data_IF_810144800590
#
_entry.id   IF_810144800590
#
_cell.length_a   1.000
_cell.length_b   1.000
_cell.length_c   1.000
_cell.angle_alpha   90.00
_cell.angle_beta   90.00
_cell.angle_gamma   90.00
#
_symmetry.space_group_name_H-M   'P 1'
#
loop_
_entity.id
_entity.type
_entity.pdbx_description
1 polymer ?
#
# COMPACT_ATOMS: atom_id res chain seq x y z
N UNK A 1 9.65 7.04 21.05
CA UNK A 1 8.78 5.93 20.79
C UNK A 1 8.59 5.24 19.76
N UNK A 2 8.89 4.33 19.35
CA UNK A 2 8.84 3.81 17.56
C UNK A 2 7.60 3.33 17.69
N UNK A 3 6.38 4.17 16.71
CA UNK A 3 5.52 3.68 16.12
C UNK A 3 5.29 3.46 15.25
N UNK A 4 4.46 2.35 14.96
CA UNK A 4 3.80 1.18 13.78
C UNK A 4 2.60 1.08 13.76
N UNK A 5 2.12 0.73 12.06
CA UNK A 5 0.94 0.59 11.69
C UNK A 5 0.79 -0.54 10.65
N UNK A 6 -0.20 -1.41 10.78
CA UNK A 6 -0.64 -1.90 9.99
C UNK A 6 -1.34 -1.69 8.90
N UNK A 7 -0.89 -2.17 7.58
CA UNK A 7 -1.31 -1.67 6.52
C UNK A 7 -1.58 -3.52 5.55
N UNK A 8 -2.60 -2.76 4.67
CA UNK A 8 -3.73 -4.36 4.04
C UNK A 8 -3.20 -3.73 2.62
N UNK A 9 -2.32 -3.90 1.68
CA UNK A 9 -2.25 -3.06 0.29
C UNK A 9 -3.04 -4.31 -0.67
N UNK A 10 -3.72 -3.99 -1.47
CA UNK A 10 -4.50 -4.58 -2.53
C UNK A 10 -4.06 -4.45 -4.21
N UNK A 11 -4.11 -5.34 -5.07
CA UNK A 11 -3.96 -5.03 -6.47
C UNK A 11 -5.23 -4.93 -6.98
N UNK A 12 -5.56 -3.76 -7.60
CA UNK A 12 -7.18 -3.91 -8.35
C UNK A 12 -7.12 -4.93 -9.39
N UNK A 13 -7.94 -5.69 -9.87
CA UNK A 13 -8.54 -6.68 -11.33
C UNK A 13 -8.89 -5.82 -12.31
N UNK A 14 -7.84 -5.80 -13.26
CA UNK A 14 -9.19 -5.23 -14.49
C UNK A 14 -9.37 -6.30 -15.35
N UNK A 15 -10.36 -6.13 -15.95
CA UNK A 15 -11.21 -7.07 -16.58
C UNK A 15 -9.88 -8.20 -17.92
N UNK A 16 -9.48 -9.08 -17.06
CA UNK A 16 -9.18 -10.59 -17.88
C UNK A 16 -9.78 -11.48 -17.40
N UNK A 17 -10.87 -12.57 -17.99
CA UNK A 17 -11.36 -13.76 -17.22
C UNK A 17 -10.11 -14.76 -17.10
N UNK A 18 -9.19 -14.79 -16.58
CA UNK A 18 -8.34 -16.33 -15.69
C UNK A 18 -7.43 -15.89 -15.06
N UNK A 19 -8.46 -16.88 -13.81
CA UNK A 19 -7.78 -16.95 -12.32
C UNK A 19 -7.94 -15.74 -10.99
N UNK A 20 -9.18 -16.17 -10.69
CA UNK A 20 -9.91 -15.24 -9.84
C UNK A 20 -9.41 -15.44 -8.00
N UNK A 21 -7.89 -14.96 -8.08
CA UNK A 21 -7.78 -14.40 -7.02
C UNK A 21 -7.39 -13.07 -6.84
N UNK A 22 -7.82 -12.41 -5.98
CA UNK A 22 -7.56 -11.27 -5.46
C UNK A 22 -6.54 -11.48 -4.71
N UNK A 23 -4.89 -10.91 -5.12
CA UNK A 23 -3.96 -10.98 -4.47
C UNK A 23 -4.20 -10.40 -3.04
N UNK A 24 -4.45 -10.78 -2.53
CA UNK A 24 -4.74 -10.35 -0.85
C UNK A 24 -3.63 -10.68 0.01
N UNK A 25 -2.38 -9.74 -0.26
CA UNK A 25 -1.57 -9.49 0.52
C UNK A 25 -1.83 -9.77 2.14
N UNK A 26 -1.58 -10.57 2.53
CA UNK A 26 -0.76 -10.51 4.37
C UNK A 26 -0.57 -8.99 4.55
N UNK A 27 -1.00 -8.41 5.53
CA UNK A 27 -0.69 -7.47 6.40
C UNK A 27 0.62 -6.99 7.00
N UNK A 28 1.18 -5.77 6.58
CA UNK A 28 2.53 -5.52 6.42
C UNK A 28 2.87 -4.51 7.64
N UNK A 29 3.71 -4.47 8.47
CA UNK A 29 4.22 -3.55 9.78
C UNK A 29 5.35 -2.54 9.27
N UNK A 30 5.06 -1.19 9.59
CA UNK A 30 5.61 -0.06 8.58
C UNK A 30 5.74 1.00 9.80
N UNK A 31 7.06 1.47 9.93
CA UNK A 31 6.91 2.80 11.16
C UNK A 31 6.45 4.08 10.23
N UNK A 32 5.81 4.84 11.18
CA UNK A 32 5.24 5.71 10.86
C UNK A 32 6.14 6.86 10.60
N UNK A 33 6.57 6.87 10.86
CA UNK A 33 7.86 7.75 10.22
C UNK A 33 8.47 7.79 8.53
N UNK A 34 8.52 6.52 8.39
CA UNK A 34 9.08 5.87 7.16
C UNK A 34 8.57 6.55 6.00
N UNK A 35 8.53 6.57 4.64
CA UNK A 35 8.42 7.31 3.65
C UNK A 35 7.97 6.40 2.54
N UNK A 36 7.58 6.61 1.25
CA UNK A 36 7.47 5.75 0.46
C UNK A 36 8.02 4.87 -0.12
N UNK A 37 9.45 4.95 0.02
CA UNK A 37 10.46 3.93 -0.59
C UNK A 37 10.47 2.70 0.46
N UNK A 38 10.16 3.04 2.25
CA UNK A 38 10.39 1.52 2.67
C UNK A 38 8.90 1.20 2.26
N UNK A 39 8.06 1.75 2.36
CA UNK A 39 6.53 1.40 1.97
C UNK A 39 6.59 0.56 0.90
N UNK A 40 7.23 0.69 -0.06
CA UNK A 40 7.30 -0.03 -1.12
C UNK A 40 8.15 -1.01 -1.02
N UNK A 41 9.91 -1.20 -0.43
CA UNK A 41 10.13 -2.21 -0.28
C UNK A 41 9.77 -3.37 1.01
N UNK A 42 8.59 -2.89 1.37
CA UNK A 42 8.14 -3.91 2.32
C UNK A 42 6.90 -4.28 1.59
N UNK A 43 6.35 -4.05 0.64
CA UNK A 43 5.69 -4.50 -0.11
C UNK A 43 5.91 -5.23 -1.17
N UNK A 44 6.99 -5.20 -2.12
CA UNK A 44 7.81 -5.56 -3.06
C UNK A 44 7.97 -6.89 -2.05
N UNK A 45 9.12 -7.26 -0.73
CA UNK A 45 9.48 -8.01 -0.56
C UNK A 45 8.37 -8.85 -0.15
N UNK A 46 7.29 -8.70 0.34
CA UNK A 46 5.65 -9.45 1.04
C UNK A 46 5.26 -10.38 -0.94
N UNK A 47 5.48 -9.35 -1.71
CA UNK A 47 5.09 -10.04 -3.00
C UNK A 47 6.27 -10.94 -3.54
N UNK A 48 7.00 -10.57 -3.38
CA UNK A 48 8.30 -11.38 -3.90
C UNK A 48 8.32 -11.43 -5.61
N UNK A 49 9.20 -12.79 -6.67
CA UNK A 49 9.04 -12.36 -7.63
C UNK A 49 7.96 -12.75 -8.16
N UNK A 50 7.02 -11.94 -9.57
CA UNK A 50 8.44 -10.96 -10.12
C UNK A 50 7.98 -9.53 -9.86
N UNK A 51 7.40 -9.40 -8.85
CA UNK A 51 7.19 -8.23 -8.14
C UNK A 51 7.81 -7.23 -7.01
N UNK A 52 9.37 -8.34 -6.73
CA UNK A 52 10.37 -8.18 -6.14
C UNK A 52 11.10 -6.65 -6.65
N UNK A 53 10.98 -6.79 -7.72
CA UNK A 53 11.63 -5.25 -8.76
C UNK A 53 10.39 -4.70 -9.72
N UNK A 54 9.26 -5.07 -9.40
CA UNK A 54 8.34 -4.27 -10.60
C UNK A 54 8.73 -2.82 -9.63
N UNK A 55 8.48 -1.57 -10.69
CA UNK A 55 7.96 -0.46 -10.24
C UNK A 55 6.80 -0.71 -9.67
N UNK A 56 6.57 0.02 -8.29
CA UNK A 56 4.93 0.29 -7.94
C UNK A 56 5.03 1.75 -7.95
N UNK A 57 3.42 1.72 -8.37
CA UNK A 57 2.93 3.53 -7.89
C UNK A 57 1.36 2.87 -6.67
N UNK A 58 1.47 3.87 -5.41
CA UNK A 58 1.15 3.26 -4.71
C UNK A 58 0.22 4.36 -4.15
N UNK A 59 -1.06 4.37 -4.28
CA UNK A 59 -2.19 4.97 -3.73
C UNK A 59 -2.92 4.33 -2.71
N UNK A 60 -3.68 5.41 -2.18
CA UNK A 60 -4.41 5.23 -0.42
C UNK A 60 -5.63 5.75 -1.08
N UNK A 61 -6.94 5.25 -0.18
CA UNK A 61 -7.82 5.83 -0.12
C UNK A 61 -8.38 5.86 1.58
N UNK A 62 -9.01 7.01 1.86
CA UNK A 62 -9.63 6.57 3.38
C UNK A 62 -11.20 6.12 3.22
N UNK A 63 -11.08 4.79 4.51
CA UNK A 63 -12.88 4.22 4.48
C UNK A 63 -13.60 5.27 4.31
N UNK A 64 -14.74 5.05 3.39
CA UNK A 64 -15.46 5.84 3.31
C UNK A 64 -15.48 7.63 2.15
N UNK A 65 -14.49 7.19 2.24
CA UNK A 65 -13.54 8.10 0.58
C UNK A 65 -13.79 7.22 -0.93
N UNK A 66 -14.08 7.88 -1.41
CA UNK A 66 -14.24 6.83 -3.09
C UNK A 66 -12.69 7.87 -3.85
N UNK A 67 -12.31 8.68 -3.10
CA UNK A 67 -11.28 9.61 -3.72
C UNK A 67 -9.64 9.04 -3.42
N UNK A 68 -9.55 7.79 -4.39
CA UNK A 68 -8.00 7.39 -4.39
C UNK A 68 -7.13 8.67 -4.68
N UNK A 69 -5.86 8.54 -3.86
CA UNK A 69 -5.05 9.50 -3.83
C UNK A 69 -3.19 9.08 -4.05
N UNK A 70 -2.62 9.24 -5.02
CA UNK A 70 -1.45 8.91 -5.12
C UNK A 70 -0.63 9.52 -4.34
N UNK A 71 0.32 8.45 -3.34
CA UNK A 71 1.58 8.99 -2.24
C UNK A 71 2.83 9.33 -3.33
N UNK A 72 2.99 10.79 -2.68
CA UNK A 72 4.01 11.25 -3.19
C UNK A 72 5.48 10.63 -2.83
N UNK A 73 6.12 10.20 -3.38
CA UNK A 73 7.54 9.01 -3.58
C UNK A 73 8.40 10.05 -2.54
N UNK A 74 8.71 11.73 -2.65
CA UNK A 74 9.83 12.70 -1.72
C UNK A 74 9.22 13.34 -0.59
N UNK A 75 8.05 13.45 -0.55
CA UNK A 75 6.94 14.23 0.25
C UNK A 75 6.21 13.90 1.53
N UNK A 76 5.44 11.92 0.96
CA UNK A 76 4.59 11.95 2.05
C UNK A 76 5.37 11.09 2.81
N UNK A 77 5.15 10.91 4.12
CA UNK A 77 5.15 10.11 4.88
C UNK A 77 4.35 9.58 5.62
N UNK A 78 4.43 7.58 5.91
CA UNK A 78 3.10 7.13 6.60
C UNK A 78 2.38 7.66 8.07
N UNK A 79 3.18 8.73 8.47
CA UNK A 79 2.37 9.66 9.47
C UNK A 79 1.57 11.03 8.80
N UNK A 80 1.70 11.07 7.65
CA UNK A 80 0.89 12.02 6.88
C UNK A 80 -0.27 11.52 6.29
N UNK A 81 0.19 10.43 6.28
CA UNK A 81 -1.07 9.42 5.69
C UNK A 81 -2.19 9.15 6.68
N UNK A 82 -1.55 8.63 7.71
CA UNK A 82 -2.14 7.98 8.66
C UNK A 82 -1.99 8.74 9.94
N UNK A 83 -2.69 9.79 9.85
CA UNK A 83 -3.00 10.98 11.26
C UNK A 83 -3.72 10.59 12.25
N UNK A 84 -4.26 9.19 12.42
CA UNK A 84 -4.53 8.61 13.43
C UNK A 84 -4.44 6.83 13.29
N UNK A 85 -4.15 5.59 14.25
CA UNK A 85 -4.34 4.60 14.23
C UNK A 85 -4.99 4.16 13.31
N UNK A 86 -4.25 3.03 12.13
CA UNK A 86 -4.77 2.90 10.61
C UNK A 86 -5.69 1.66 11.63
N UNK A 87 -6.69 1.49 11.83
CA UNK A 87 -8.00 0.47 11.54
C UNK A 87 -7.52 0.09 10.31
N UNK A 88 -7.46 -1.73 10.17
CA UNK A 88 -7.21 -2.21 8.55
C UNK A 88 -8.70 -1.66 8.02
N UNK A 89 -9.51 -1.66 8.43
CA UNK A 89 -11.30 -1.55 8.16
C UNK A 89 -11.14 0.32 7.72
N UNK A 90 -10.45 1.33 8.10
CA UNK A 90 -10.41 2.88 7.95
C UNK A 90 -9.79 3.57 6.61
N UNK A 91 -8.49 2.49 6.12
CA UNK A 91 -7.69 3.12 5.18
C UNK A 91 -7.53 1.32 4.25
N UNK A 92 -7.06 1.96 3.04
CA UNK A 92 -6.86 0.98 1.74
C UNK A 92 -5.86 1.23 1.22
N UNK A 93 -4.92 0.71 1.08
CA UNK A 93 -3.61 0.82 -0.12
C UNK A 93 -3.74 0.13 -0.99
N UNK A 94 -3.64 0.89 -1.84
CA UNK A 94 -3.90 -0.27 -3.79
C UNK A 94 -2.24 -0.08 -4.79
N UNK A 95 -2.40 -1.05 -4.79
CA UNK A 95 -0.84 -0.97 -5.47
C UNK A 95 -0.63 -1.48 -7.21
N UNK A 96 -0.12 -0.18 -7.51
CA UNK A 96 -0.29 -0.72 -9.22
C UNK A 96 1.05 -0.55 -9.84
N UNK A 97 1.29 -1.52 -10.72
CA UNK A 97 3.06 -1.70 -11.43
C UNK A 97 3.21 -0.44 -12.20
N UNK A 98 4.11 0.40 -12.02
CA UNK A 98 4.25 1.47 -12.84
C UNK A 98 4.39 0.73 -14.19
N UNK A 99 3.97 1.71 -14.57
CA UNK A 99 4.24 1.34 -16.20
C UNK A 99 5.51 1.62 -16.94
#
# INVERSE_FOLDING_TARGET
>A
MLEYVEVQPTFPQNHSRENNAKIRMQAITIRKNEGYSELKVAIQSRLGAPFDHTPLKIWYNQAGSVIEKLMDPYDDTISNIFTEEPKAEHFHIIVYPAE
#
